data_IF_737894364382
#
_entry.id   IF_737894364382
#
_cell.length_a   1.000
_cell.length_b   1.000
_cell.length_c   1.000
_cell.angle_alpha   90.00
_cell.angle_beta   90.00
_cell.angle_gamma   90.00
#
_symmetry.space_group_name_H-M   'P 1'
#
loop_
_entity.id
_entity.type
_entity.pdbx_description
1 polymer ?
#
# COMPACT_ATOMS: atom_id res chain seq x y z
N UNK A 1 14.95 -7.26 -13.13
CA UNK A 1 15.11 -6.86 -11.68
C UNK A 1 13.44 -6.49 -11.42
N UNK A 2 12.95 -6.73 -10.06
CA UNK A 2 11.93 -6.70 -9.62
C UNK A 2 11.90 -4.88 -9.32
N UNK A 3 10.58 -4.59 -9.48
CA UNK A 3 10.34 -3.09 -8.46
C UNK A 3 10.46 -3.27 -6.69
N UNK A 4 10.72 -2.41 -5.88
CA UNK A 4 10.56 -2.72 -4.93
C UNK A 4 8.83 -2.44 -4.24
N UNK A 5 8.54 -3.91 -3.83
CA UNK A 5 7.26 -3.57 -2.87
C UNK A 5 7.02 -3.17 -1.65
N UNK A 6 5.89 -2.20 -1.88
CA UNK A 6 6.31 -1.18 -0.52
C UNK A 6 4.62 -1.42 -0.14
N UNK A 7 4.88 -1.31 1.60
CA UNK A 7 3.20 -1.23 1.72
C UNK A 7 3.00 0.19 2.51
N UNK A 8 1.52 0.47 1.87
CA UNK A 8 1.24 1.66 2.30
C UNK A 8 0.51 2.17 3.95
N UNK A 9 0.89 2.51 5.08
CA UNK A 9 0.24 2.28 6.18
C UNK A 9 -1.05 3.93 5.86
N UNK A 10 -2.14 3.84 6.37
CA UNK A 10 -2.84 4.92 6.54
C UNK A 10 -3.36 5.37 4.97
N UNK A 11 -4.28 5.28 4.69
CA UNK A 11 -4.45 5.37 2.96
C UNK A 11 -5.38 6.80 2.89
N UNK A 12 -5.70 7.25 4.38
CA UNK A 12 -6.34 9.40 4.12
C UNK A 12 -5.72 10.09 3.79
N UNK A 13 -5.99 11.18 3.28
CA UNK A 13 -5.59 12.49 3.01
C UNK A 13 -3.68 12.29 2.40
N UNK A 14 -3.25 12.35 3.09
CA UNK A 14 -1.49 12.77 2.66
C UNK A 14 -1.08 11.29 1.87
N UNK A 15 -1.31 10.32 2.49
CA UNK A 15 -1.28 8.68 1.98
C UNK A 15 -1.47 9.00 0.10
N UNK A 16 -2.55 9.43 -0.49
CA UNK A 16 -2.89 9.34 -1.44
C UNK A 16 -2.03 10.37 -2.45
N UNK A 17 -1.03 11.14 -1.96
CA UNK A 17 -0.16 11.71 -3.02
C UNK A 17 1.16 10.98 -2.53
N UNK A 18 1.53 9.69 -1.57
CA UNK A 18 2.56 9.41 -1.92
C UNK A 18 2.30 7.59 -2.66
N UNK A 19 0.94 7.26 -2.97
CA UNK A 19 0.72 6.17 -3.48
C UNK A 19 0.59 6.70 -4.25
N UNK A 20 0.50 7.50 -4.82
CA UNK A 20 0.12 8.33 -6.95
C UNK A 20 1.87 8.73 -7.16
N UNK A 21 2.82 8.97 -6.39
CA UNK A 21 4.53 9.06 -6.64
C UNK A 21 4.51 7.90 -6.43
N UNK A 22 4.21 6.70 -6.03
CA UNK A 22 4.79 5.52 -6.10
C UNK A 22 4.50 4.73 -7.38
N UNK A 23 3.06 4.81 -7.74
CA UNK A 23 2.65 4.48 -9.03
C UNK A 23 3.17 5.28 -10.60
N UNK A 24 4.37 6.45 -10.15
CA UNK A 24 4.79 7.25 -11.33
C UNK A 24 5.92 6.68 -11.38
N UNK A 25 6.64 5.76 -10.23
CA UNK A 25 8.02 5.51 -10.29
C UNK A 25 8.03 4.10 -10.90
N UNK A 26 8.73 3.83 -12.04
CA UNK A 26 8.58 2.68 -12.51
C UNK A 26 9.65 1.38 -11.33
N UNK A 27 10.06 1.76 -10.64
CA UNK A 27 10.94 0.79 -9.69
C UNK A 27 10.53 0.60 -8.27
N UNK A 28 9.12 1.25 -8.72
CA UNK A 28 8.88 0.92 -7.20
C UNK A 28 6.79 0.44 -7.92
N UNK A 29 6.86 -0.53 -6.70
CA UNK A 29 5.29 -1.31 -6.65
C UNK A 29 4.12 -0.88 -5.03
N UNK A 30 3.80 -0.29 -5.21
CA UNK A 30 2.45 -0.26 -4.28
C UNK A 30 2.02 -1.63 -4.01
N UNK A 31 2.81 -2.52 -2.98
CA UNK A 31 2.57 -4.05 -2.76
C UNK A 31 1.27 -3.96 -1.88
N UNK A 32 1.06 -3.42 -0.69
CA UNK A 32 -0.09 -3.27 -0.12
C UNK A 32 -0.63 -2.17 0.81
N UNK A 33 -1.52 -2.34 1.19
CA UNK A 33 -1.81 -0.95 1.64
C UNK A 33 -3.09 -1.51 3.40
N UNK A 34 -2.90 -0.46 4.26
CA UNK A 34 -2.89 -1.18 5.37
C UNK A 34 -4.02 0.59 6.19
N UNK A 35 -4.74 0.08 6.62
CA UNK A 35 -5.85 1.48 7.36
C UNK A 35 -6.58 0.78 8.72
N UNK A 36 -6.76 1.38 9.85
CA UNK A 36 -7.61 1.03 10.68
C UNK A 36 -9.30 0.87 9.91
N UNK A 37 -9.36 1.99 9.11
CA UNK A 37 -10.82 1.74 8.61
C UNK A 37 -10.88 1.01 7.34
N UNK A 38 -11.37 -0.26 7.28
CA UNK A 38 -11.62 -1.25 6.72
C UNK A 38 -12.22 -0.62 5.27
N UNK A 39 -13.19 0.40 5.20
CA UNK A 39 -13.87 0.41 4.32
C UNK A 39 -12.79 1.85 3.53
N UNK A 40 -12.36 2.29 4.25
CA UNK A 40 -11.15 3.26 3.72
C UNK A 40 -10.50 2.24 2.54
N UNK A 41 -9.50 1.46 3.58
CA UNK A 41 -8.66 0.78 2.67
C UNK A 41 -9.04 -0.08 1.57
N UNK A 42 -9.89 -0.70 1.46
CA UNK A 42 -11.02 -1.36 0.52
C UNK A 42 -10.70 0.17 -0.99
N UNK A 43 -11.70 0.86 -0.51
CA UNK A 43 -11.92 1.90 -1.21
C UNK A 43 -10.67 2.05 -2.17
N UNK A 44 -9.38 2.54 -1.80
CA UNK A 44 -8.20 2.66 -2.14
C UNK A 44 -7.62 1.65 -2.64
N UNK A 45 -7.80 0.43 -2.33
CA UNK A 45 -7.25 -0.41 -3.03
C UNK A 45 -7.96 -0.68 -4.70
N UNK A 46 -9.51 -0.41 -4.46
CA UNK A 46 -9.92 -1.06 -5.43
C UNK A 46 -9.58 0.53 -6.73
N UNK A 47 -9.16 1.89 -6.16
CA UNK A 47 -8.63 2.69 -7.03
C UNK A 47 -7.91 2.50 -7.22
N UNK A 48 -6.46 2.16 -6.90
CA UNK A 48 -5.36 1.78 -7.46
C UNK A 48 -4.73 0.26 -7.60
N UNK A 49 -5.91 -0.20 -7.74
CA UNK A 49 -5.80 -1.65 -8.26
C UNK A 49 -5.11 -2.80 -7.55
N UNK A 50 -4.73 -2.09 -5.97
CA UNK A 50 -4.22 -3.14 -4.88
C UNK A 50 -5.06 -3.94 -4.19
N UNK A 51 -4.28 -5.04 -4.11
CA UNK A 51 -5.50 -6.25 -3.82
C UNK A 51 -4.97 -6.75 -2.50
N UNK A 52 -3.82 -6.38 -1.58
CA UNK A 52 -3.74 -6.95 -0.15
C UNK A 52 -3.91 -5.23 0.03
N UNK A 53 -5.28 -6.07 1.02
CA UNK A 53 -5.74 -4.81 2.01
C UNK A 53 -5.67 -5.37 3.63
N UNK A 54 -4.87 -4.62 4.25
CA UNK A 54 -4.76 -5.12 5.92
C UNK A 54 -5.23 -3.75 6.51
N UNK A 55 -6.23 -4.17 7.90
CA UNK A 55 -6.62 -3.22 8.81
C UNK A 55 -5.60 -3.23 10.36
N UNK A 56 -4.43 -4.14 10.33
CA UNK A 56 -3.40 -4.36 11.05
C UNK A 56 -2.10 -4.36 10.21
N UNK A 57 -1.20 -2.90 11.01
CA UNK A 57 -0.23 -3.07 10.34
C UNK A 57 0.94 -4.18 10.27
N UNK A 58 0.43 -5.04 11.74
CA UNK A 58 1.55 -6.18 12.12
C UNK A 58 0.93 -7.55 10.56
N UNK A 59 -0.06 -7.34 10.33
CA UNK A 59 -0.66 -8.30 9.34
C UNK A 59 0.41 -8.05 8.28
N UNK A 60 0.27 -7.11 7.84
CA UNK A 60 0.85 -6.61 6.57
C UNK A 60 2.41 -6.65 6.74
N UNK A 61 3.03 -6.15 7.64
CA UNK A 61 4.20 -6.48 8.09
C UNK A 61 4.69 -7.65 7.46
N UNK A 62 3.78 -8.98 8.13
CA UNK A 62 4.51 -10.31 8.29
C UNK A 62 4.56 -10.76 6.43
N UNK A 63 4.33 -10.09 5.66
CA UNK A 63 4.28 -10.22 4.01
C UNK A 63 5.53 -10.34 3.76
N UNK A 64 6.74 -11.54 3.60
CA UNK A 64 7.66 -11.71 3.35
C UNK A 64 8.24 -11.06 1.96
N UNK A 65 7.06 -10.46 0.84
CA UNK A 65 7.73 -10.42 0.14
C UNK A 65 7.70 -8.39 0.01
N UNK A 66 7.14 -7.81 0.95
CA UNK A 66 7.41 -6.38 1.63
C UNK A 66 8.99 -6.13 1.33
N UNK A 67 9.68 -4.84 0.74
CA UNK A 67 10.68 -4.50 1.01
C UNK A 67 10.72 -3.58 1.82
N UNK A 68 9.45 -2.52 1.86
CA UNK A 68 10.14 -1.55 2.84
C UNK A 68 8.07 -1.18 2.91
N UNK A 69 8.00 0.35 4.24
CA UNK A 69 6.88 0.17 4.14
C UNK A 69 6.89 1.74 4.55
N UNK A 70 5.92 2.34 4.09
CA UNK A 70 5.72 3.70 4.27
C UNK A 70 4.52 4.49 4.75
#
# INVERSE_FOLDING_TARGET
MGKLKIGVIGTGGIANCHIESYLKNPNVEVYALCDINEERVKEKGAKYGVTRLFTDKDEMLKLPELDAVS
#
